data_IF_327681127479
#
_entry.id   IF_327681127479
#
_cell.length_a   1.000
_cell.length_b   1.000
_cell.length_c   1.000
_cell.angle_alpha   90.00
_cell.angle_beta   90.00
_cell.angle_gamma   90.00
#
_symmetry.space_group_name_H-M   'P 1'
#
loop_
_entity.id
_entity.type
_entity.pdbx_description
1 polymer ?
#
# COMPACT_ATOMS: atom_id res chain seq x y z
N UNK A 1 -25.76 -5.75 -10.68
CA UNK A 1 -25.16 -4.73 -9.57
C UNK A 1 -25.73 -5.24 -7.94
N UNK A 2 -25.69 -5.31 -7.19
CA UNK A 2 -26.02 -5.82 -5.91
C UNK A 2 -26.72 -4.60 -5.55
N UNK A 3 -28.49 -4.29 -5.03
CA UNK A 3 -28.75 -3.21 -5.23
C UNK A 3 -28.08 -3.05 -3.81
N UNK A 4 -27.78 -2.71 -2.44
CA UNK A 4 -27.29 -3.04 -1.18
C UNK A 4 -25.97 -2.00 -1.47
N UNK A 5 -25.21 -2.05 -2.76
CA UNK A 5 -23.94 -1.11 -3.04
C UNK A 5 -24.07 0.37 -3.52
N UNK A 6 -25.06 0.19 -4.72
CA UNK A 6 -25.76 1.16 -5.01
C UNK A 6 -25.49 2.56 -4.72
N UNK A 7 -24.60 3.35 -5.29
CA UNK A 7 -24.45 4.87 -4.44
C UNK A 7 -23.66 4.37 -3.17
N UNK A 8 -23.37 4.18 -2.55
CA UNK A 8 -22.14 3.12 -1.54
C UNK A 8 -20.85 3.09 -1.82
N UNK A 9 -20.57 2.83 -3.19
CA UNK A 9 -19.24 2.20 -3.62
C UNK A 9 -19.50 3.06 -4.81
N UNK A 10 -17.65 3.51 -5.52
CA UNK A 10 -17.47 3.78 -7.06
C UNK A 10 -18.17 2.31 -7.53
N UNK A 11 -18.46 2.61 -8.87
CA UNK A 11 -18.16 1.22 -9.54
C UNK A 11 -17.15 0.73 -10.34
N UNK A 12 -16.05 1.87 -10.34
CA UNK A 12 -14.85 1.62 -10.68
C UNK A 12 -13.94 1.07 -10.16
N UNK A 13 -13.92 1.17 -8.34
CA UNK A 13 -13.21 0.32 -7.53
C UNK A 13 -13.65 -1.03 -7.39
N UNK A 14 -15.35 -1.41 -7.66
CA UNK A 14 -15.62 -2.64 -7.40
C UNK A 14 -14.96 -3.57 -8.76
N UNK A 15 -14.74 -2.54 -10.06
CA UNK A 15 -14.50 -3.26 -11.06
C UNK A 15 -13.09 -3.76 -10.44
N UNK A 16 -12.30 -2.59 -10.45
CA UNK A 16 -10.78 -2.87 -10.11
C UNK A 16 -10.36 -4.34 -9.14
N UNK A 17 -11.30 -4.43 -8.52
CA UNK A 17 -11.45 -5.84 -7.20
C UNK A 17 -11.89 -6.88 -8.15
N UNK A 18 -12.88 -6.86 -8.77
CA UNK A 18 -13.63 -7.89 -9.86
C UNK A 18 -12.59 -8.84 -10.71
N UNK A 19 -12.25 -7.77 -11.19
CA UNK A 19 -11.30 -8.15 -12.30
C UNK A 19 -9.86 -9.24 -11.80
N UNK A 20 -9.37 -8.98 -10.46
CA UNK A 20 -8.27 -9.80 -9.88
C UNK A 20 -8.75 -10.85 -9.36
N UNK A 21 -9.96 -11.11 -8.61
CA UNK A 21 -10.83 -11.83 -8.01
C UNK A 21 -11.17 -12.89 -8.99
N UNK A 22 -11.28 -13.05 -10.05
CA UNK A 22 -11.65 -13.86 -11.54
C UNK A 22 -10.15 -14.44 -11.62
N UNK A 23 -9.84 -13.24 -11.50
CA UNK A 23 -8.10 -14.22 -12.04
C UNK A 23 -7.16 -15.01 -10.67
N UNK A 24 -7.87 -14.93 -9.46
CA UNK A 24 -7.22 -15.77 -8.60
C UNK A 24 -8.16 -17.11 -8.34
N UNK A 25 -8.58 -16.78 -9.60
CA UNK A 25 -9.82 -18.88 -8.89
C UNK A 25 -9.63 -18.96 -10.57
N UNK A 26 -8.46 -18.47 -11.04
CA UNK A 26 -8.50 -19.56 -12.64
C UNK A 26 -7.58 -20.64 -12.63
N UNK A 27 -8.40 -21.97 -13.40
CA UNK A 27 -8.08 -23.05 -13.78
C UNK A 27 -6.42 -23.08 -13.91
N UNK A 28 -6.01 -22.49 -14.39
CA UNK A 28 -4.27 -22.59 -14.45
C UNK A 28 -3.73 -21.66 -13.45
N UNK A 29 -2.87 -22.53 -12.43
CA UNK A 29 -2.46 -21.50 -11.77
C UNK A 29 -1.27 -20.59 -12.30
N UNK A 30 -0.82 -21.02 -13.16
CA UNK A 30 0.19 -19.88 -13.68
C UNK A 30 -0.44 -18.55 -14.32
N UNK A 31 -1.94 -18.38 -14.17
CA UNK A 31 -2.71 -17.36 -14.96
C UNK A 31 -3.01 -16.58 -13.41
N UNK A 32 -2.83 -17.16 -12.31
CA UNK A 32 -3.55 -16.74 -10.99
C UNK A 32 -2.13 -15.37 -10.59
N UNK A 33 -2.70 -14.19 -10.27
CA UNK A 33 -2.03 -13.39 -9.66
C UNK A 33 -1.05 -13.39 -8.75
N UNK A 34 0.26 -12.99 -8.41
CA UNK A 34 1.23 -13.40 -7.41
C UNK A 34 0.76 -12.01 -6.29
N UNK A 35 0.89 -12.29 -5.41
CA UNK A 35 0.32 -11.68 -4.13
C UNK A 35 0.83 -9.99 -3.95
N UNK A 36 1.81 -9.66 -4.93
CA UNK A 36 2.19 -8.04 -4.80
C UNK A 36 0.99 -7.40 -5.77
N UNK A 37 0.36 -8.32 -7.07
CA UNK A 37 -0.45 -7.84 -8.51
C UNK A 37 -2.07 -7.78 -7.27
N UNK A 38 -2.40 -8.71 -6.64
CA UNK A 38 -3.23 -8.15 -5.69
C UNK A 38 -3.17 -7.23 -4.84
N UNK A 39 -1.95 -7.31 -4.03
CA UNK A 39 -1.66 -5.82 -3.39
C UNK A 39 -2.05 -4.52 -3.79
N UNK A 40 -1.55 -4.36 -5.23
CA UNK A 40 -1.65 -3.36 -6.35
C UNK A 40 -3.19 -3.07 -6.43
N UNK A 41 -3.73 -4.41 -6.91
CA UNK A 41 -5.40 -3.87 -6.94
C UNK A 41 -6.58 -3.27 -6.13
N UNK A 42 -6.04 -4.23 -4.73
CA UNK A 42 -6.19 -3.73 -3.32
C UNK A 42 -6.23 -1.90 -3.48
N UNK A 43 -4.97 -1.45 -3.54
CA UNK A 43 -4.30 0.10 -3.26
C UNK A 43 -5.04 0.73 -4.21
N UNK A 44 -4.87 0.24 -5.85
CA UNK A 44 -5.32 1.36 -6.80
C UNK A 44 -7.67 1.75 -6.19
N UNK A 45 -8.40 0.26 -5.85
CA UNK A 45 -9.12 0.45 -5.84
C UNK A 45 -9.16 1.07 -4.23
N UNK A 46 -8.93 1.33 -3.29
CA UNK A 46 -8.62 2.44 -2.34
C UNK A 46 -8.66 3.71 -2.58
N UNK A 47 -7.38 4.00 -4.04
CA UNK A 47 -7.24 5.37 -4.30
C UNK A 47 -8.52 5.43 -4.99
N UNK A 48 -9.23 4.62 -5.98
CA UNK A 48 -10.72 5.22 -6.95
C UNK A 48 -11.73 5.84 -6.23
N UNK A 49 -11.55 4.90 -4.58
CA UNK A 49 -12.99 4.69 -3.82
C UNK A 49 -12.92 6.17 -3.00
N UNK A 50 -11.54 6.64 -2.61
CA UNK A 50 -10.73 8.06 -1.92
C UNK A 50 -11.40 9.08 -3.02
N UNK A 51 -11.26 8.82 -4.24
CA UNK A 51 -11.23 10.07 -5.23
C UNK A 51 -10.21 10.72 -5.13
N UNK A 52 -8.92 9.73 -5.05
CA UNK A 52 -7.29 10.38 -5.43
C UNK A 52 -6.85 10.62 -6.63
N UNK A 53 -7.85 10.86 -7.44
CA UNK A 53 -7.52 10.72 -8.65
C UNK A 53 -7.55 12.35 -9.42
N UNK A 54 -5.99 12.72 -9.60
CA UNK A 54 -5.34 13.74 -10.13
C UNK A 54 -6.06 14.74 -10.71
N UNK A 55 -6.38 15.94 -9.82
CA UNK A 55 -7.26 17.23 -10.19
C UNK A 55 -6.45 18.21 -9.23
N UNK A 56 -5.71 17.74 -8.15
CA UNK A 56 -4.60 18.84 -7.43
C UNK A 56 -3.37 19.18 -7.97
N UNK A 57 -3.55 19.17 -9.13
CA UNK A 57 -2.16 19.68 -9.68
C UNK A 57 -2.34 21.54 -10.33
N UNK A 58 -2.79 21.75 -9.82
CA UNK A 58 -2.93 23.50 -10.45
C UNK A 58 -2.79 24.00 -8.71
N UNK A 59 -1.33 24.61 -9.05
CA UNK A 59 -0.91 25.11 -7.52
C UNK A 59 0.43 25.43 -7.04
N UNK A 60 0.78 26.10 -7.73
CA UNK A 60 2.27 27.15 -7.18
C UNK A 60 3.32 26.42 -6.81
N UNK A 61 4.38 26.32 -7.45
CA UNK A 61 5.60 26.57 -7.11
C UNK A 61 5.78 26.93 -5.65
N UNK A 62 7.24 26.06 -4.71
CA UNK A 62 8.54 27.03 -4.36
C UNK A 62 9.40 25.45 -4.26
N UNK A 63 10.27 25.85 -5.22
CA UNK A 63 11.59 24.84 -4.91
C UNK A 63 12.55 25.31 -3.22
N UNK A 64 12.66 24.14 -3.05
CA UNK A 64 13.42 24.03 -1.63
C UNK A 64 14.18 22.77 -1.48
N UNK A 65 15.15 22.83 -2.51
CA UNK A 65 16.62 21.73 -2.23
C UNK A 65 16.44 21.83 -0.66
N UNK A 66 16.49 21.16 0.22
CA UNK A 66 17.05 20.84 1.35
C UNK A 66 18.07 19.38 1.21
N UNK A 67 19.06 19.62 0.62
CA UNK A 67 19.84 18.34 0.70
C UNK A 67 20.58 17.78 1.96
N UNK A 68 19.80 16.61 2.53
CA UNK A 68 20.28 15.58 3.27
C UNK A 68 20.57 14.82 3.35
N UNK A 69 21.97 15.16 3.68
CA UNK A 69 23.21 14.03 3.96
C UNK A 69 23.09 12.81 4.79
N UNK A 70 23.42 11.33 3.77
CA UNK A 70 23.19 10.27 4.51
C UNK A 70 24.35 9.96 6.11
N UNK A 71 25.19 11.27 6.19
CA UNK A 71 25.70 11.11 7.93
C UNK A 71 24.58 11.24 8.67
N UNK A 72 23.33 12.29 8.36
CA UNK A 72 22.36 12.50 9.41
C UNK A 72 21.69 11.78 9.83
N UNK A 73 21.50 10.35 9.47
CA UNK A 73 20.56 9.79 9.39
C UNK A 73 21.47 8.06 10.33
N UNK A 74 22.35 8.20 10.60
CA UNK A 74 23.10 7.48 11.44
C UNK A 74 22.96 7.66 13.54
N UNK A 75 22.94 9.44 13.26
CA UNK A 75 23.16 9.72 14.65
C UNK A 75 21.84 10.24 15.56
N UNK A 76 20.48 9.67 14.66
CA UNK A 76 19.27 9.52 15.40
C UNK A 76 18.57 8.53 15.88
N UNK A 77 19.71 7.46 16.47
CA UNK A 77 19.90 6.24 16.82
C UNK A 77 19.33 6.73 19.06
N UNK A 78 18.22 7.29 19.33
CA UNK A 78 18.03 7.86 20.25
C UNK A 78 18.26 6.37 20.91
N UNK A 79 19.42 6.41 21.92
CA UNK A 79 19.17 4.98 22.50
C UNK A 79 17.99 4.70 23.65
N UNK A 80 16.94 3.44 23.37
CA UNK A 80 16.43 3.05 24.67
C UNK A 80 17.13 2.29 25.87
N UNK A 81 17.45 2.72 27.03
CA UNK A 81 18.03 1.96 28.37
C UNK A 81 17.35 1.15 28.74
N UNK A 82 17.47 0.27 28.32
CA UNK A 82 16.71 -1.32 28.64
C UNK A 82 17.64 -2.55 29.44
N UNK A 83 17.56 -2.45 30.58
CA UNK A 83 18.44 -3.49 31.52
C UNK A 83 18.52 -4.78 31.24
N UNK A 84 19.65 -5.35 31.73
CA UNK A 84 19.96 -6.81 31.26
C UNK A 84 18.64 -7.33 31.73
N UNK A 85 18.32 -8.42 30.80
CA UNK A 85 17.44 -9.80 31.57
C UNK A 85 17.86 -10.85 29.96
N UNK A 86 18.77 -11.84 30.59
CA UNK A 86 19.44 -13.20 29.95
C UNK A 86 18.21 -14.02 29.34
N UNK A 87 17.60 -13.90 27.89
CA UNK A 87 17.95 -15.17 27.25
C UNK A 87 18.09 -15.56 26.12
N UNK A 88 18.84 -16.54 26.24
CA UNK A 88 20.05 -16.99 24.69
C UNK A 88 18.88 -17.56 23.82
N UNK A 89 18.88 -17.81 22.39
CA UNK A 89 18.45 -18.58 21.74
C UNK A 89 18.45 -20.10 21.64
N UNK A 90 17.27 -20.58 22.31
CA UNK A 90 17.21 -22.28 22.34
C UNK A 90 16.26 -22.18 20.80
N UNK A 91 16.94 -22.95 20.03
CA UNK A 91 16.26 -24.39 19.48
C UNK A 91 17.40 -24.68 18.05
N UNK A 92 17.53 -26.17 17.98
CA UNK A 92 18.26 -27.08 16.90
C UNK A 92 17.51 -27.27 15.66
#
# INVERSE_FOLDING_TARGET
>A
MDPALVGHVKVESVWRIAEVAIQCVERHGTSRPRMHEILSAIQDAIKIEKGIDKLSSSGSSKAQSSRKTLLTSFLDVESPDISNSSLTPSAR
#
